data_IF_420007826537
#
_entry.id   IF_420007826537
#
_cell.length_a   1.000
_cell.length_b   1.000
_cell.length_c   1.000
_cell.angle_alpha   90.00
_cell.angle_beta   90.00
_cell.angle_gamma   90.00
#
_symmetry.space_group_name_H-M   'P 1'
#
loop_
_entity.id
_entity.type
_entity.pdbx_description
1 polymer ?
#
# COMPACT_ATOMS: atom_id res chain seq x y z
N UNK A 1 -1.33 48.40 1.78
CA UNK A 1 -2.72 47.82 1.04
C UNK A 1 -2.10 46.49 0.29
N UNK A 2 -2.33 44.82 0.96
CA UNK A 2 -2.50 44.86 2.17
C UNK A 2 -1.65 43.75 2.28
N UNK A 3 -0.77 43.40 3.92
CA UNK A 3 0.35 42.42 4.45
C UNK A 3 -0.50 41.31 4.09
N UNK A 4 -0.57 40.40 3.14
CA UNK A 4 -1.19 39.25 2.92
C UNK A 4 0.09 38.08 4.49
N UNK A 5 -0.32 38.32 5.33
CA UNK A 5 -0.03 37.35 6.77
C UNK A 5 0.09 35.34 6.18
N UNK A 6 0.97 35.59 5.13
CA UNK A 6 1.19 34.32 4.88
C UNK A 6 0.61 33.27 6.43
N UNK A 7 0.14 32.63 6.49
CA UNK A 7 -0.40 31.82 7.76
C UNK A 7 0.58 30.60 7.40
N UNK A 8 1.18 29.91 8.40
CA UNK A 8 2.12 29.25 8.85
C UNK A 8 1.32 27.84 8.54
N UNK A 9 2.12 26.97 7.08
CA UNK A 9 1.47 25.72 6.95
C UNK A 9 2.06 24.99 8.02
N UNK A 10 0.93 24.07 7.73
CA UNK A 10 0.20 23.36 8.52
C UNK A 10 1.17 22.09 8.43
N UNK A 11 1.60 21.22 9.86
CA UNK A 11 2.26 20.33 9.56
C UNK A 11 2.62 19.00 8.51
N UNK A 12 1.38 18.57 7.90
CA UNK A 12 0.86 17.74 6.54
C UNK A 12 0.76 18.93 5.79
N UNK A 13 0.56 20.20 6.03
CA UNK A 13 1.24 20.88 4.30
C UNK A 13 2.68 21.11 4.29
N UNK A 14 3.19 20.72 5.01
CA UNK A 14 4.91 21.27 5.25
C UNK A 14 5.02 19.86 4.52
N UNK A 15 4.79 18.93 5.01
CA UNK A 15 5.17 17.24 4.70
C UNK A 15 5.11 17.32 3.20
N UNK A 16 3.64 17.59 2.91
CA UNK A 16 3.13 17.15 1.74
C UNK A 16 4.02 18.18 0.54
N UNK A 17 4.61 19.28 1.04
CA UNK A 17 5.75 19.94 -0.01
C UNK A 17 6.97 19.29 0.20
N UNK A 18 7.21 18.24 0.88
CA UNK A 18 8.72 18.39 0.57
C UNK A 18 8.48 16.52 -0.17
N UNK A 19 7.03 15.78 -0.45
CA UNK A 19 7.00 14.20 -0.81
C UNK A 19 7.10 14.67 -2.09
N UNK A 20 7.98 13.56 -2.63
CA UNK A 20 8.32 13.28 -4.31
C UNK A 20 7.52 12.09 -5.08
N UNK A 21 7.18 10.96 -4.21
CA UNK A 21 6.33 10.01 -4.47
C UNK A 21 5.18 9.54 -3.74
N UNK A 22 4.11 9.96 -4.13
CA UNK A 22 3.05 10.07 -3.52
C UNK A 22 1.32 9.36 -3.68
N UNK A 23 0.71 8.87 -2.72
CA UNK A 23 -0.26 7.91 -2.53
C UNK A 23 -1.42 8.87 -2.39
N UNK A 24 -2.15 9.26 -3.49
CA UNK A 24 -3.58 10.05 -2.77
C UNK A 24 -4.63 8.77 -3.42
N UNK A 25 -5.63 8.56 -1.68
CA UNK A 25 -6.53 8.31 -1.41
C UNK A 25 -7.46 9.26 -1.75
N UNK A 26 -8.94 8.68 -2.05
CA UNK A 26 -10.30 9.38 -2.85
C UNK A 26 -10.82 8.88 -2.40
N UNK A 27 -11.80 9.22 -0.79
CA UNK A 27 -13.21 8.40 -0.72
C UNK A 27 -14.64 8.50 -1.82
N UNK A 28 -15.18 7.89 -1.35
CA UNK A 28 -16.67 8.20 -2.59
C UNK A 28 -17.19 9.21 -2.29
N UNK A 29 -17.29 9.78 -1.07
CA UNK A 29 -18.00 11.10 -1.04
C UNK A 29 -17.54 11.89 -1.52
N UNK A 30 -16.24 12.03 -2.44
CA UNK A 30 -15.38 13.41 -2.90
C UNK A 30 -15.55 12.94 -4.39
N UNK A 31 -16.14 11.72 -4.92
CA UNK A 31 -16.18 11.35 -6.20
C UNK A 31 -17.50 11.78 -7.07
N UNK A 32 -18.58 10.95 -6.14
CA UNK A 32 -19.89 10.71 -6.10
C UNK A 32 -20.76 11.54 -5.04
N UNK A 33 -21.83 12.26 -6.07
CA UNK A 33 -22.25 13.07 -5.09
C UNK A 33 -23.73 12.13 -4.36
N UNK A 34 -23.90 11.83 -3.33
CA UNK A 34 -24.82 11.29 -2.20
C UNK A 34 -26.23 11.09 -2.57
N UNK A 35 -26.55 12.27 -3.02
CA UNK A 35 -27.77 12.45 -3.07
C UNK A 35 -28.45 12.13 -4.68
N UNK A 36 -27.70 12.22 -5.83
CA UNK A 36 -27.80 12.21 -7.27
C UNK A 36 -27.03 10.91 -7.70
N UNK A 37 -25.88 10.56 -7.07
CA UNK A 37 -25.57 9.57 -7.56
C UNK A 37 -24.58 9.58 -8.53
N UNK A 38 -24.35 10.70 -8.48
CA UNK A 38 -23.83 11.51 -10.39
C UNK A 38 -22.80 11.74 -10.06
N UNK A 39 -21.41 11.75 -10.51
CA UNK A 39 -19.87 12.14 -10.69
C UNK A 39 -19.96 13.43 -10.71
N UNK A 40 -18.99 13.72 -9.65
CA UNK A 40 -18.58 15.07 -9.30
C UNK A 40 -17.45 15.62 -9.99
N UNK A 41 -17.61 15.66 -11.62
CA UNK A 41 -16.77 15.81 -12.30
C UNK A 41 -15.86 17.11 -12.44
N UNK A 42 -16.36 17.83 -12.01
CA UNK A 42 -15.62 19.54 -12.04
C UNK A 42 -14.63 19.32 -10.77
N UNK A 43 -14.72 18.55 -9.49
CA UNK A 43 -14.36 18.53 -8.36
C UNK A 43 -12.70 17.35 -9.06
N UNK A 44 -13.18 16.60 -9.83
CA UNK A 44 -12.20 15.50 -10.00
C UNK A 44 -11.45 15.79 -11.48
N UNK A 45 -11.72 17.27 -12.08
CA UNK A 45 -11.02 17.96 -12.99
C UNK A 45 -9.85 18.53 -12.29
N UNK A 46 -10.47 19.50 -10.87
CA UNK A 46 -9.35 20.45 -10.37
C UNK A 46 -8.89 19.62 -9.61
N UNK A 47 -8.71 17.98 -9.43
CA UNK A 47 -8.14 17.21 -8.50
C UNK A 47 -6.69 16.74 -9.78
N UNK A 48 -7.11 16.99 -11.03
CA UNK A 48 -6.77 15.84 -12.17
C UNK A 48 -5.70 17.29 -12.64
N UNK A 49 -5.83 18.46 -12.12
CA UNK A 49 -5.10 19.68 -12.75
C UNK A 49 -4.21 20.11 -11.77
N UNK A 50 -4.30 19.87 -10.52
CA UNK A 50 -3.65 20.14 -9.18
C UNK A 50 -2.20 18.74 -9.17
N UNK A 51 -3.08 17.54 -9.79
CA UNK A 51 -1.62 16.54 -9.87
C UNK A 51 -0.75 16.27 -11.10
N UNK A 52 -1.45 17.42 -12.00
CA UNK A 52 -0.73 17.49 -13.26
C UNK A 52 0.53 19.05 -13.03
N UNK A 53 0.13 19.62 -11.80
CA UNK A 53 1.24 20.73 -11.48
C UNK A 53 2.25 19.51 -10.39
N UNK A 54 1.86 18.87 -9.86
CA UNK A 54 2.68 18.13 -9.06
C UNK A 54 3.94 17.39 -9.67
N UNK A 55 3.10 16.80 -10.84
CA UNK A 55 3.72 16.09 -12.47
C UNK A 55 4.63 16.90 -12.69
N UNK A 56 4.67 17.91 -12.55
CA UNK A 56 5.22 19.12 -13.74
C UNK A 56 6.62 19.25 -12.78
N UNK A 57 6.64 19.35 -12.04
CA UNK A 57 7.71 19.46 -10.28
C UNK A 57 8.14 18.46 -10.61
N UNK A 58 7.85 17.29 -11.13
CA UNK A 58 8.77 15.68 -11.13
C UNK A 58 8.54 15.17 -10.35
N UNK A 59 7.75 15.02 -9.40
CA UNK A 59 6.91 14.45 -8.78
C UNK A 59 5.69 12.87 -9.25
N UNK A 60 6.19 12.02 -8.57
CA UNK A 60 5.15 11.21 -8.89
C UNK A 60 3.89 10.76 -7.61
N UNK A 61 3.08 10.55 -9.03
CA UNK A 61 1.58 10.37 -7.66
C UNK A 61 0.91 9.29 -8.45
N UNK A 62 -0.17 8.88 -7.45
CA UNK A 62 -0.50 7.47 -7.76
C UNK A 62 -1.75 7.92 -6.74
N UNK A 63 -3.30 6.90 -7.63
CA UNK A 63 -4.56 7.49 -6.77
C UNK A 63 -4.92 6.23 -6.19
N UNK A 64 -5.54 6.48 -5.41
CA UNK A 64 -6.52 5.19 -4.67
C UNK A 64 -7.75 5.59 -5.11
N UNK A 65 -8.76 5.17 -5.29
CA UNK A 65 -10.12 5.28 -6.22
C UNK A 65 -11.20 5.11 -5.07
N UNK A 66 -12.11 5.42 -4.58
CA UNK A 66 -13.72 4.88 -4.12
C UNK A 66 -14.49 5.25 -5.72
N UNK A 67 -15.74 4.86 -5.26
CA UNK A 67 -16.85 5.23 -6.23
C UNK A 67 -17.55 4.63 -6.96
N UNK A 68 -16.65 3.57 -7.11
CA UNK A 68 -17.48 2.56 -8.25
C UNK A 68 -18.47 1.99 -7.93
N UNK A 69 -18.80 1.84 -6.66
CA UNK A 69 -20.54 0.95 -6.50
C UNK A 69 -21.28 2.22 -6.66
N UNK A 70 -21.11 3.32 -5.70
CA UNK A 70 -22.52 4.19 -6.13
C UNK A 70 -22.16 4.85 -7.44
N UNK A 71 -21.59 4.41 -8.53
CA UNK A 71 -21.86 5.19 -10.05
C UNK A 71 -22.30 4.06 -10.92
N UNK A 72 -22.31 3.21 -10.47
CA UNK A 72 -23.21 2.00 -11.10
C UNK A 72 -24.24 1.37 -10.29
N UNK A 73 -24.55 1.18 -9.03
CA UNK A 73 -25.63 1.41 -8.64
C UNK A 73 -27.00 1.94 -9.13
N UNK A 74 -26.92 3.08 -9.63
CA UNK A 74 -28.37 3.44 -10.44
C UNK A 74 -28.53 2.39 -12.02
N UNK A 75 -27.48 1.70 -12.27
CA UNK A 75 -28.51 0.62 -13.44
C UNK A 75 -28.71 -0.39 -13.31
N UNK A 76 -28.58 -0.68 -11.91
CA UNK A 76 -29.33 -2.04 -11.65
C UNK A 76 -31.23 -1.36 -10.77
N UNK A 77 -31.75 -1.78 -11.82
CA UNK A 77 -33.39 -1.64 -12.01
C UNK A 77 -34.29 -2.26 -10.49
N UNK A 78 -34.79 -1.71 -9.63
CA UNK A 78 -35.47 -1.83 -8.76
C UNK A 78 -34.53 -2.40 -6.65
N UNK A 79 -33.31 -1.80 -6.92
CA UNK A 79 -32.77 -1.82 -5.87
C UNK A 79 -33.22 -1.22 -4.67
N UNK A 80 -33.26 -1.69 -3.37
CA UNK A 80 -33.17 -1.64 -2.11
C UNK A 80 -32.58 -1.11 -1.61
N UNK A 81 -32.75 -0.21 -0.25
CA UNK A 81 -31.97 0.81 -0.03
C UNK A 81 -30.37 0.04 0.76
N UNK A 82 -30.61 -1.00 0.61
CA UNK A 82 -29.23 -1.58 1.12
C UNK A 82 -28.88 -2.89 -0.35
N UNK A 83 -27.66 -2.76 -0.93
CA UNK A 83 -27.63 -3.78 -2.11
C UNK A 83 -27.19 -5.38 -1.15
N UNK A 84 -27.40 -6.26 -1.82
CA UNK A 84 -26.38 -7.68 -1.17
C UNK A 84 -24.78 -7.34 -2.08
N UNK A 85 -24.33 -8.21 -1.48
CA UNK A 85 -23.42 -8.71 -2.26
C UNK A 85 -22.95 -8.98 -3.50
N UNK A 86 -23.37 -9.65 -4.14
CA UNK A 86 -23.41 -9.81 -5.31
C UNK A 86 -24.02 -8.82 -6.39
N UNK A 87 -25.01 -7.87 -5.80
CA UNK A 87 -25.91 -6.93 -6.09
C UNK A 87 -24.75 -5.35 -6.24
N UNK A 88 -23.51 -5.31 -5.08
CA UNK A 88 -22.38 -4.45 -4.94
C UNK A 88 -21.39 -4.81 -5.95
N UNK A 89 -21.56 -5.82 -5.99
CA UNK A 89 -20.36 -6.76 -7.14
C UNK A 89 -20.76 -6.12 -8.22
N UNK A 90 -21.95 -6.36 -9.32
CA UNK A 90 -22.45 -6.14 -10.47
C UNK A 90 -22.50 -4.59 -10.15
N UNK A 91 -23.00 -3.37 -9.44
CA UNK A 91 -22.65 -2.09 -9.65
C UNK A 91 -21.04 -1.54 -9.59
N UNK A 92 -19.96 -2.32 -9.08
CA UNK A 92 -18.40 -2.27 -8.90
C UNK A 92 -18.25 -2.17 -10.46
N UNK A 93 -19.12 -3.11 -11.08
CA UNK A 93 -18.04 -3.88 -11.94
C UNK A 93 -19.07 -2.92 -13.31
N UNK A 94 -20.39 -2.72 -13.08
CA UNK A 94 -20.43 -1.84 -13.86
C UNK A 94 -19.93 0.17 -13.86
N UNK A 95 -19.78 0.76 -12.39
CA UNK A 95 -19.39 1.85 -12.44
C UNK A 95 -17.80 2.26 -12.39
N UNK A 96 -17.29 0.83 -12.29
CA UNK A 96 -15.85 0.94 -12.29
C UNK A 96 -15.23 1.25 -13.76
N UNK A 97 -16.21 0.97 -14.87
CA UNK A 97 -15.94 1.35 -16.29
C UNK A 97 -16.37 3.27 -16.23
N UNK A 98 -17.67 3.54 -16.11
CA UNK A 98 -17.49 5.07 -15.55
C UNK A 98 -16.57 5.60 -14.90
N UNK A 99 -15.96 5.03 -14.00
CA UNK A 99 -14.75 5.84 -13.01
C UNK A 99 -13.38 5.84 -13.40
N UNK A 100 -13.25 4.71 -14.57
CA UNK A 100 -11.73 4.83 -15.81
C UNK A 100 -12.31 5.70 -16.37
N UNK A 101 -13.43 6.22 -17.19
CA UNK A 101 -13.66 6.77 -18.03
C UNK A 101 -13.63 8.28 -17.47
N UNK A 102 -14.14 8.34 -16.46
CA UNK A 102 -14.17 9.76 -15.84
C UNK A 102 -12.67 10.43 -15.32
N UNK A 103 -12.07 9.36 -15.13
CA UNK A 103 -9.94 10.00 -14.74
C UNK A 103 -9.61 10.04 -16.02
N UNK A 104 -10.07 9.22 -17.09
CA UNK A 104 -9.48 9.28 -18.10
C UNK A 104 -9.58 10.89 -19.10
N UNK A 105 -10.81 11.03 -19.02
CA UNK A 105 -11.02 12.26 -19.52
C UNK A 105 -10.84 13.76 -18.82
N UNK A 106 -10.71 13.70 -17.09
CA UNK A 106 -9.92 14.52 -16.49
C UNK A 106 -8.51 14.85 -16.77
N UNK A 107 -7.56 13.67 -17.18
CA UNK A 107 -6.43 13.55 -17.01
C UNK A 107 -5.86 14.20 -18.58
N UNK A 108 -6.71 14.01 -19.25
CA UNK A 108 -6.53 14.40 -20.91
C UNK A 108 -6.83 15.54 -21.35
N UNK A 109 -7.12 16.66 -20.37
CA UNK A 109 -7.11 17.89 -19.93
C UNK A 109 -5.78 18.40 -20.01
N UNK A 110 -5.13 17.41 -19.40
CA UNK A 110 -3.93 18.02 -18.98
C UNK A 110 -2.62 17.04 -19.60
N UNK A 111 -2.76 16.71 -20.51
CA UNK A 111 -1.74 15.53 -21.38
C UNK A 111 -1.01 14.55 -20.75
N UNK A 112 -2.13 13.98 -19.79
CA UNK A 112 -1.74 12.58 -18.45
C UNK A 112 -2.20 11.58 -19.43
N UNK A 113 -1.31 10.19 -19.69
CA UNK A 113 -2.10 8.85 -19.56
C UNK A 113 -2.55 8.76 -18.39
N UNK A 114 -3.44 7.71 -17.90
CA UNK A 114 -4.09 6.90 -17.04
C UNK A 114 -4.44 5.43 -16.94
N UNK A 115 -3.45 4.92 -16.41
CA UNK A 115 -3.73 3.16 -16.26
C UNK A 115 -4.28 2.79 -14.97
N UNK A 116 -5.40 1.83 -15.46
CA UNK A 116 -5.73 1.11 -14.27
C UNK A 116 -5.48 0.17 -13.77
N UNK A 117 -5.74 -0.07 -12.60
CA UNK A 117 -5.38 -1.09 -12.10
C UNK A 117 -6.08 -1.70 -10.48
N UNK A 118 -6.58 -2.66 -11.13
CA UNK A 118 -7.16 -3.51 -10.08
C UNK A 118 -6.26 -4.49 -8.90
N UNK A 119 -6.83 -3.74 -7.60
CA UNK A 119 -6.08 -5.69 -7.06
C UNK A 119 -6.78 -5.53 -6.08
N UNK A 120 -6.87 -6.83 -5.08
CA UNK A 120 -7.09 -7.13 -3.84
C UNK A 120 -6.42 -7.05 -2.42
N UNK A 121 -6.57 -7.06 -1.28
CA UNK A 121 -5.48 -7.19 -0.36
C UNK A 121 -5.47 -8.40 -0.53
N UNK A 122 -5.76 -9.51 -0.85
CA UNK A 122 -4.69 -10.66 -1.13
C UNK A 122 -3.74 -10.99 -2.25
N UNK A 123 -4.14 -9.95 -3.31
CA UNK A 123 -3.12 -9.62 -4.17
C UNK A 123 -1.84 -8.75 -3.82
N UNK A 124 -1.39 -8.20 -2.56
CA UNK A 124 -1.16 -7.59 -1.85
C UNK A 124 -0.21 -7.95 -0.63
N UNK A 125 -0.75 -9.47 -0.22
CA UNK A 125 -0.47 -10.41 0.63
C UNK A 125 0.05 -11.68 -0.14
N UNK A 126 -0.23 -12.00 -1.28
CA UNK A 126 0.79 -12.68 -1.88
C UNK A 126 2.00 -12.31 -2.31
N UNK A 127 2.99 -12.89 -2.26
CA UNK A 127 4.70 -11.95 -3.00
C UNK A 127 4.04 -12.12 -4.49
N UNK A 128 3.91 -13.32 -5.22
CA UNK A 128 4.13 -13.49 -6.22
C UNK A 128 3.28 -12.17 -7.18
N UNK A 129 2.11 -12.27 -6.67
CA UNK A 129 0.85 -10.77 -7.39
C UNK A 129 1.54 -9.62 -6.55
N UNK A 130 2.18 -9.89 -5.42
CA UNK A 130 2.84 -8.67 -5.28
C UNK A 130 3.65 -8.29 -6.30
N UNK A 131 4.95 -9.00 -6.67
CA UNK A 131 5.72 -8.06 -6.87
C UNK A 131 5.86 -8.04 -8.59
N UNK A 132 4.74 -9.02 -9.25
CA UNK A 132 4.12 -8.36 -10.56
C UNK A 132 3.34 -7.24 -10.28
N UNK A 133 2.18 -7.21 -9.10
CA UNK A 133 1.57 -5.39 -9.33
C UNK A 133 2.18 -4.52 -9.18
N UNK A 134 3.91 -4.42 -8.40
CA UNK A 134 5.02 -3.62 -8.18
C UNK A 134 5.90 -3.39 -9.31
N UNK A 135 6.64 -4.18 -10.36
CA UNK A 135 6.71 -4.21 -11.18
C UNK A 135 5.85 -3.24 -12.31
N UNK A 136 4.29 -3.63 -12.75
CA UNK A 136 3.72 -3.11 -13.23
C UNK A 136 3.72 -1.40 -12.77
N UNK A 137 3.15 -1.28 -11.64
CA UNK A 137 3.47 0.03 -11.43
C UNK A 137 4.62 0.72 -11.66
N UNK A 138 5.78 0.61 -11.06
CA UNK A 138 6.94 1.18 -11.60
C UNK A 138 7.48 0.98 -12.73
N UNK A 139 7.01 0.27 -13.92
CA UNK A 139 6.77 0.55 -15.24
C UNK A 139 6.15 1.66 -15.80
N UNK A 140 4.73 2.06 -15.13
CA UNK A 140 3.87 3.28 -15.52
C UNK A 140 4.23 4.37 -15.18
N UNK A 141 4.74 4.29 -13.48
CA UNK A 141 5.68 5.44 -13.21
C UNK A 141 7.13 6.24 -13.74
N UNK A 142 7.55 5.31 -14.61
CA UNK A 142 9.06 5.47 -15.22
C UNK A 142 8.53 5.81 -16.75
N UNK A 143 6.91 5.86 -17.38
CA UNK A 143 6.57 6.10 -18.37
C UNK A 143 5.63 7.21 -17.91
N UNK A 144 5.80 7.96 -16.76
CA UNK A 144 4.88 8.99 -17.08
C UNK A 144 3.67 8.58 -16.78
N UNK A 145 2.77 7.87 -16.77
CA UNK A 145 1.44 7.63 -16.72
C UNK A 145 0.89 7.56 -15.20
N UNK A 146 -0.22 8.12 -14.86
CA UNK A 146 -0.82 8.15 -13.44
C UNK A 146 -1.69 6.80 -13.03
N UNK A 147 -0.73 6.07 -12.48
CA UNK A 147 -2.03 4.75 -12.22
C UNK A 147 -3.03 5.22 -11.02
N UNK A 148 -3.95 4.51 -11.70
CA UNK A 148 -5.53 4.61 -10.48
C UNK A 148 -5.75 3.08 -10.33
N UNK A 149 -5.72 3.36 -8.90
CA UNK A 149 -5.90 1.86 -8.16
C UNK A 149 -6.95 2.12 -7.64
N UNK A 150 -8.16 0.44 -7.88
CA UNK A 150 -9.08 0.88 -7.10
C UNK A 150 -9.24 -0.88 -6.51
N UNK A 151 -10.15 -0.90 -6.05
CA UNK A 151 -9.98 -2.71 -5.64
C UNK A 151 -10.74 -3.52 -6.94
N UNK A 152 -10.58 -4.53 -6.65
CA UNK A 152 -11.21 -5.83 -7.66
C UNK A 152 -12.44 -6.09 -6.89
N UNK A 153 -13.57 -5.78 -6.54
CA UNK A 153 -14.66 -5.88 -6.19
C UNK A 153 -15.73 -6.97 -6.46
N UNK A 154 -15.27 -7.69 -7.81
CA UNK A 154 -15.91 -8.91 -8.19
C UNK A 154 -15.46 -10.06 -7.82
N UNK A 155 -14.20 -10.13 -7.67
CA UNK A 155 -13.61 -11.00 -6.83
C UNK A 155 -13.42 -10.94 -5.46
N UNK A 156 -13.68 -9.72 -5.05
CA UNK A 156 -13.24 -9.76 -3.52
C UNK A 156 -14.50 -10.79 -3.05
N UNK A 157 -14.26 -11.62 -2.18
CA UNK A 157 -14.91 -12.31 -1.12
C UNK A 157 -15.39 -11.28 0.05
N UNK A 158 -16.36 -12.17 0.96
CA UNK A 158 -17.54 -11.70 2.35
C UNK A 158 -16.14 -10.46 2.71
N UNK A 159 -15.15 -10.23 2.63
CA UNK A 159 -14.32 -9.17 3.31
C UNK A 159 -14.39 -7.97 2.59
N UNK A 160 -15.31 -7.74 1.68
CA UNK A 160 -16.04 -6.34 1.39
C UNK A 160 -16.68 -5.63 2.35
N UNK A 161 -15.59 -5.19 3.23
CA UNK A 161 -16.12 -4.33 4.48
C UNK A 161 -15.39 -2.60 3.94
N UNK A 162 -16.84 -1.89 4.40
CA UNK A 162 -16.65 -0.74 4.21
C UNK A 162 -15.59 -0.31 4.57
N UNK A 163 -14.40 0.50 3.96
CA UNK A 163 -13.29 1.03 4.01
C UNK A 163 -12.33 0.42 3.52
N UNK A 164 -11.91 -0.65 2.76
CA UNK A 164 -10.77 -1.20 2.59
C UNK A 164 -9.96 -0.34 1.34
N UNK A 165 -10.38 0.70 0.97
CA UNK A 165 -9.61 1.71 0.19
C UNK A 165 -8.88 2.35 0.68
N UNK A 166 -9.19 2.45 2.13
CA UNK A 166 -7.48 3.39 3.37
C UNK A 166 -6.53 1.69 3.23
N UNK A 167 -7.11 0.79 3.50
CA UNK A 167 -5.94 -0.68 4.23
C UNK A 167 -5.23 -0.82 2.22
N UNK A 168 -6.06 -0.92 1.07
CA UNK A 168 -5.34 -1.30 0.22
C UNK A 168 -4.34 0.72 -0.47
N UNK A 169 -4.73 1.49 0.07
CA UNK A 169 -3.90 2.94 -0.18
C UNK A 169 -2.66 2.74 0.39
N UNK A 170 -2.59 2.07 1.91
CA UNK A 170 -1.52 2.03 2.79
C UNK A 170 -0.45 0.67 2.24
N UNK A 171 -0.85 -0.09 1.74
CA UNK A 171 -0.52 -1.51 0.93
C UNK A 171 -0.24 -0.74 -0.15
N UNK A 172 -0.46 -0.16 -1.00
CA UNK A 172 0.16 0.93 -2.44
C UNK A 172 0.93 1.29 -2.19
N UNK A 173 0.96 2.50 -0.88
CA UNK A 173 1.80 3.12 -0.75
C UNK A 173 2.65 2.65 0.02
N UNK A 174 3.11 1.57 0.51
CA UNK A 174 4.06 0.94 1.17
C UNK A 174 5.20 -0.15 -0.36
N UNK A 175 4.19 -0.52 -1.43
CA UNK A 175 4.31 -1.24 -2.15
C UNK A 175 5.16 -0.16 -3.55
N UNK A 176 4.57 1.19 -3.38
CA UNK A 176 5.45 1.89 -4.13
C UNK A 176 6.65 2.74 -3.53
N UNK A 177 6.90 2.21 -1.94
CA UNK A 177 8.06 2.93 -1.51
C UNK A 177 7.31 4.71 -1.41
N UNK A 178 6.58 5.25 -1.28
CA UNK A 178 5.98 6.05 -1.46
C UNK A 178 6.31 7.19 -0.17
N UNK A 179 6.96 8.53 -0.19
CA UNK A 179 6.96 9.14 0.57
C UNK A 179 5.97 9.57 1.70
N UNK A 180 4.72 9.42 1.75
CA UNK A 180 3.59 9.65 1.92
C UNK A 180 2.43 9.13 1.69
N UNK A 181 0.96 8.75 1.99
CA UNK A 181 0.03 8.66 1.58
C UNK A 181 -1.38 9.96 2.36
N UNK A 182 -1.70 10.21 1.21
CA UNK A 182 -2.78 11.36 1.49
C UNK A 182 -4.13 11.03 1.49
N UNK A 183 -4.90 10.37 2.66
CA UNK A 183 -6.01 10.33 2.82
C UNK A 183 -7.28 11.42 2.51
N UNK A 184 -7.91 11.88 1.24
CA UNK A 184 -8.73 12.80 1.38
C UNK A 184 -10.17 12.32 1.21
N UNK A 185 -10.54 12.62 3.01
CA UNK A 185 -12.05 12.39 3.21
C UNK A 185 -12.74 13.42 3.20
N UNK A 186 -14.08 13.08 3.52
CA UNK A 186 -15.41 14.18 4.15
C UNK A 186 -15.04 14.82 5.75
N UNK A 187 -14.06 14.16 6.34
CA UNK A 187 -13.22 14.39 7.51
C UNK A 187 -12.34 15.34 7.67
N UNK A 188 -11.96 15.90 8.30
CA UNK A 188 -10.41 16.94 8.35
C UNK A 188 -9.62 16.43 8.99
N UNK A 189 -9.81 15.79 10.13
CA UNK A 189 -8.69 14.95 11.09
C UNK A 189 -8.64 13.82 11.73
N UNK A 190 -7.91 13.41 12.95
CA UNK A 190 -8.32 12.74 13.71
C UNK A 190 -8.44 14.00 14.91
N UNK A 191 -9.53 13.37 15.82
CA UNK A 191 -9.68 14.94 17.11
C UNK A 191 -9.94 14.14 18.06
N UNK A 192 -9.78 15.05 19.54
CA UNK A 192 -9.54 14.23 20.59
C UNK A 192 -10.84 14.15 21.57
N UNK A 193 -12.05 13.58 20.61
CA UNK A 193 -13.09 12.65 20.66
C UNK A 193 -13.45 12.73 19.94
N UNK A 194 -14.74 12.38 19.12
CA UNK A 194 -15.96 12.36 18.14
C UNK A 194 -16.64 13.55 17.85
N UNK A 195 -16.12 14.66 17.20
CA UNK A 195 -16.63 15.95 16.49
C UNK A 195 -17.96 15.56 16.60
N UNK A 196 -18.66 14.86 16.24
CA UNK A 196 -20.15 14.79 16.11
C UNK A 196 -20.97 14.68 17.65
N UNK A 197 -20.07 14.15 18.32
CA UNK A 197 -20.76 13.64 19.53
C UNK A 197 -19.81 15.13 20.50
N UNK A 198 -18.96 15.73 20.43
CA UNK A 198 -18.65 16.20 21.49
C UNK A 198 -18.15 18.19 20.35
N UNK A 199 -18.84 18.17 20.32
CA UNK A 199 -18.71 19.78 20.28
C UNK A 199 -17.37 20.34 20.60
N UNK A 200 -16.27 20.96 20.12
CA UNK A 200 -14.92 21.58 20.65
C UNK A 200 -14.28 20.31 20.58
N UNK A 201 -14.23 18.92 20.39
CA UNK A 201 -12.80 18.34 19.72
C UNK A 201 -11.82 18.46 19.01
N UNK A 202 -10.93 19.12 19.51
CA UNK A 202 -9.86 19.68 19.01
C UNK A 202 -9.41 18.48 17.71
N UNK A 203 -8.67 19.29 16.96
CA UNK A 203 -7.92 18.61 15.41
C UNK A 203 -6.35 18.47 16.17
N UNK A 204 -6.33 17.30 16.12
CA UNK A 204 -4.77 16.66 16.42
C UNK A 204 -3.92 16.91 15.23
N UNK A 205 -3.14 18.21 15.20
CA UNK A 205 -2.21 18.75 13.98
C UNK A 205 -1.08 17.48 13.64
N UNK A 206 -0.56 16.99 14.49
CA UNK A 206 0.28 15.61 14.20
C UNK A 206 0.46 14.95 15.13
N UNK A 207 0.40 13.44 14.68
CA UNK A 207 0.84 12.17 15.56
C UNK A 207 2.27 11.75 15.03
N UNK A 208 3.28 11.75 16.36
CA UNK A 208 4.53 11.31 16.14
C UNK A 208 4.40 9.69 16.22
N UNK A 209 3.49 8.87 17.20
CA UNK A 209 3.58 7.68 17.78
C UNK A 209 1.74 7.32 17.46
N UNK A 210 1.36 6.16 17.10
CA UNK A 210 0.55 5.26 16.87
C UNK A 210 -0.03 4.50 17.98
N UNK A 211 0.34 4.73 19.44
CA UNK A 211 0.01 3.83 20.53
C UNK A 211 -1.71 3.81 20.73
N UNK A 212 -2.09 2.82 22.12
CA UNK A 212 -3.41 2.74 22.27
C UNK A 212 -3.95 3.84 22.80
N UNK A 213 -4.05 4.75 23.28
CA UNK A 213 -4.30 6.31 22.95
C UNK A 213 -4.33 6.31 21.69
N UNK A 214 -4.13 6.68 20.80
CA UNK A 214 -4.52 7.19 19.23
C UNK A 214 -5.74 6.46 18.83
N UNK A 215 -5.25 5.18 18.71
CA UNK A 215 -6.26 4.28 18.29
C UNK A 215 -7.70 4.35 19.00
N UNK A 216 -7.73 4.25 20.54
CA UNK A 216 -8.71 4.53 20.94
C UNK A 216 -9.66 5.80 20.58
N UNK A 217 -9.13 7.04 20.32
CA UNK A 217 -9.23 8.12 19.30
C UNK A 217 -10.18 7.76 18.43
N UNK A 218 -10.04 6.63 17.70
CA UNK A 218 -10.63 6.36 16.12
C UNK A 218 -12.30 5.93 16.57
N UNK A 219 -12.37 5.79 18.15
CA UNK A 219 -13.99 4.77 18.26
C UNK A 219 -14.43 3.68 17.54
N UNK A 220 -15.43 2.96 18.64
CA UNK A 220 -16.41 2.09 16.96
C UNK A 220 -16.57 2.40 15.90
N UNK A 221 -16.37 1.73 15.03
CA UNK A 221 -16.56 1.58 13.28
C UNK A 221 -18.12 2.48 12.89
N UNK A 222 -17.98 3.13 12.16
CA UNK A 222 -19.22 3.82 11.88
C UNK A 222 -20.44 3.52 11.81
N UNK A 223 -21.75 3.25 11.94
CA UNK A 223 -23.17 2.75 11.63
C UNK A 223 -23.28 3.41 10.23
N UNK A 224 -23.78 3.29 9.22
CA UNK A 224 -25.03 3.39 8.22
C UNK A 224 -24.42 4.02 7.01
N UNK A 225 -23.06 4.93 6.85
CA UNK A 225 -23.58 5.83 5.77
C UNK A 225 -22.56 5.95 4.67
N UNK A 226 -23.13 6.39 3.65
CA UNK A 226 -22.66 5.93 1.87
C UNK A 226 -21.19 6.25 2.62
N UNK A 227 -20.53 6.92 3.10
CA UNK A 227 -18.95 6.75 3.49
C UNK A 227 -18.20 5.96 4.11
N UNK A 228 -18.22 4.91 3.68
CA UNK A 228 -17.68 3.74 4.14
C UNK A 228 -16.66 3.52 4.90
N UNK A 229 -15.74 4.02 5.06
CA UNK A 229 -14.06 4.47 6.09
C UNK A 229 -14.47 5.13 7.57
N UNK A 230 -14.92 4.80 8.14
CA UNK A 230 -14.46 5.74 9.09
C UNK A 230 -13.07 5.78 9.83
N UNK A 231 -12.90 6.62 10.97
CA UNK A 231 -11.76 6.90 11.63
C UNK A 231 -10.86 5.69 11.69
N UNK A 232 -11.32 4.88 12.34
CA UNK A 232 -10.61 3.54 12.63
C UNK A 232 -9.87 2.64 11.31
N UNK A 233 -10.61 2.67 10.35
CA UNK A 233 -9.97 2.36 9.34
C UNK A 233 -9.03 3.19 8.14
N UNK A 234 -8.89 4.90 8.82
CA UNK A 234 -7.86 5.56 8.44
C UNK A 234 -6.69 5.06 9.25
N UNK A 235 -6.58 5.24 10.58
CA UNK A 235 -6.13 5.04 11.61
C UNK A 235 -5.20 3.40 11.32
N UNK A 236 -6.18 2.25 10.78
CA UNK A 236 -5.49 1.58 10.38
C UNK A 236 -4.06 1.42 9.31
N UNK A 237 -5.20 2.17 8.10
CA UNK A 237 -3.89 2.45 7.55
C UNK A 237 -2.98 3.31 7.73
N UNK A 238 -2.91 4.36 8.66
CA UNK A 238 -1.74 4.83 9.06
C UNK A 238 -0.80 4.11 9.67
N UNK A 239 -1.46 2.64 10.94
CA UNK A 239 -0.45 1.94 11.27
C UNK A 239 0.28 1.12 10.12
N UNK A 240 -0.37 0.53 9.43
CA UNK A 240 0.58 -0.39 7.96
C UNK A 240 1.43 0.72 7.55
N UNK A 241 0.96 1.96 7.19
CA UNK A 241 2.18 2.99 6.28
C UNK A 241 3.52 3.62 7.20
N UNK A 242 2.79 4.06 8.06
CA UNK A 242 3.83 4.51 9.29
C UNK A 242 5.06 3.55 9.41
N UNK A 243 4.56 2.24 9.99
CA UNK A 243 5.44 1.29 10.52
C UNK A 243 6.51 0.74 9.66
N UNK A 244 6.16 1.10 8.05
CA UNK A 244 6.83 0.86 6.87
C UNK A 244 7.89 1.92 6.60
N UNK A 245 7.56 2.87 6.96
CA UNK A 245 8.23 4.40 6.80
C UNK A 245 7.70 5.67 5.50
N UNK A 246 6.08 5.33 5.72
CA UNK A 246 5.52 6.30 4.97
C UNK A 246 4.79 7.29 5.68
N UNK A 247 5.03 8.26 5.37
CA UNK A 247 4.29 9.40 5.92
C UNK A 247 2.52 9.67 5.80
N UNK A 248 1.69 9.30 6.65
CA UNK A 248 0.17 9.64 6.33
C UNK A 248 -0.21 10.95 6.65
N UNK A 249 -1.13 11.27 5.80
CA UNK A 249 -1.57 12.62 5.88
C UNK A 249 -3.41 12.28 5.64
N UNK A 250 -4.45 13.04 6.96
CA UNK A 250 -5.95 13.05 6.70
C UNK A 250 -6.42 14.08 6.65
N UNK A 251 -6.85 14.75 5.66
CA UNK A 251 -7.76 15.92 5.42
C UNK A 251 -9.00 16.15 4.90
N UNK A 252 -9.73 16.99 4.86
CA UNK A 252 -10.93 17.53 3.99
C UNK A 252 -10.91 17.64 2.20
N UNK A 253 -11.42 16.62 1.78
CA UNK A 253 -10.66 16.96 0.46
C UNK A 253 -12.31 17.25 -0.23
N UNK A 254 -12.98 17.76 0.69
CA UNK A 254 -14.34 18.26 -0.09
C UNK A 254 -14.64 19.40 -0.85
N UNK A 255 -13.81 20.65 -0.92
CA UNK A 255 -13.19 21.70 -1.47
C UNK A 255 -12.54 21.27 -2.81
N UNK A 256 -12.94 22.21 -3.32
CA UNK A 256 -12.03 22.25 -5.17
C UNK A 256 -10.81 22.58 -4.61
N UNK A 257 -10.19 21.95 -5.55
CA UNK A 257 -8.39 22.33 -5.46
C UNK A 257 -8.04 21.72 -3.94
N UNK A 258 -8.36 20.32 -3.54
CA UNK A 258 -7.37 20.63 -2.00
C UNK A 258 -5.86 20.23 -1.47
N UNK A 259 -5.35 20.04 -2.78
CA UNK A 259 -3.68 19.99 -2.15
C UNK A 259 -3.46 21.43 -1.83
N UNK A 260 -3.79 21.95 -3.28
CA UNK A 260 -3.27 23.40 -2.82
C UNK A 260 -3.38 24.30 -1.98
N UNK A 261 -4.67 23.59 -1.53
CA UNK A 261 -5.51 24.73 0.15
C UNK A 261 -4.39 24.31 1.29
N UNK A 262 -3.47 22.57 1.27
CA UNK A 262 -2.67 22.06 2.02
C UNK A 262 -1.60 22.81 1.86
N UNK A 263 -0.85 23.24 0.18
CA UNK A 263 0.30 23.50 0.64
C UNK A 263 0.44 25.71 1.03
N UNK A 264 -0.57 25.91 0.51
CA UNK A 264 -0.79 27.33 0.76
C UNK A 264 -1.03 27.33 2.02
N UNK A 265 -1.09 27.07 3.07
CA UNK A 265 -1.69 26.60 4.75
C UNK A 265 -2.69 27.37 4.98
N UNK A 266 -4.22 27.22 3.84
CA UNK A 266 -5.35 27.33 3.75
C UNK A 266 -6.41 26.04 4.55
N UNK A 267 -5.82 24.89 4.08
CA UNK A 267 -6.50 24.14 4.56
C UNK A 267 -5.01 23.44 6.26
N UNK A 268 -5.91 22.52 7.05
CA UNK A 268 -5.01 22.03 8.02
C UNK A 268 -5.39 20.25 8.17
N UNK A 269 -4.68 19.55 8.89
CA UNK A 269 -5.00 17.64 8.75
C UNK A 269 -4.32 17.61 10.30
N UNK A 270 -4.27 16.02 9.92
CA UNK A 270 -3.53 15.41 10.97
C UNK A 270 -2.30 14.65 10.11
N UNK A 271 -1.09 14.64 10.11
CA UNK A 271 0.09 14.40 9.92
C UNK A 271 0.27 13.26 11.01
N UNK A 272 0.59 11.93 10.34
CA UNK A 272 1.16 10.79 11.39
C UNK A 272 2.20 10.30 10.62
N UNK A 273 3.33 10.75 11.59
CA UNK A 273 4.86 10.60 11.01
C UNK A 273 5.24 9.05 10.87
N UNK A 274 6.30 8.69 10.33
CA UNK A 274 6.93 7.25 10.42
C UNK A 274 7.49 7.20 11.38
N UNK A 275 7.55 5.55 11.86
CA UNK A 275 8.76 4.84 12.94
C UNK A 275 10.27 4.89 12.37
N UNK A 276 11.09 6.14 13.45
CA UNK A 276 12.15 6.42 13.17
C UNK A 276 13.37 5.18 12.78
N UNK A 277 12.58 4.20 13.36
CA UNK A 277 13.80 3.01 13.54
C UNK A 277 13.30 1.80 12.50
N UNK A 278 12.30 2.25 11.45
CA UNK A 278 11.84 1.29 10.97
C UNK A 278 11.87 1.69 9.25
N UNK A 279 12.90 2.40 8.80
CA UNK A 279 12.90 2.56 7.44
C UNK A 279 13.82 1.09 6.82
N UNK A 280 12.80 0.14 6.95
CA UNK A 280 13.18 -1.29 6.20
C UNK A 280 13.41 -1.07 4.95
N UNK A 281 14.16 -0.71 3.73
CA UNK A 281 13.71 -1.10 2.92
C UNK A 281 12.90 -1.42 2.14
N UNK A 282 11.93 -1.11 1.60
CA UNK A 282 10.43 -2.07 1.66
C UNK A 282 10.23 -3.37 1.02
N UNK A 283 11.63 -4.04 0.23
CA UNK A 283 11.55 -5.30 0.15
C UNK A 283 12.01 -6.19 1.20
N UNK A 284 12.44 -5.29 2.48
CA UNK A 284 12.55 -6.64 3.61
C UNK A 284 10.98 -6.67 4.53
N UNK A 285 10.55 -5.33 4.65
CA UNK A 285 9.34 -5.38 5.43
C UNK A 285 8.08 -6.52 5.30
N UNK A 286 8.19 -7.10 4.09
CA UNK A 286 7.25 -8.27 4.67
C UNK A 286 7.15 -9.10 5.25
N UNK A 287 8.69 -9.74 5.04
CA UNK A 287 9.42 -10.77 5.38
C UNK A 287 9.34 -10.64 7.13
N UNK A 288 9.01 -9.75 7.65
CA UNK A 288 9.48 -9.16 9.09
C UNK A 288 7.75 -9.80 9.65
N UNK A 289 6.57 -10.32 8.81
CA UNK A 289 5.60 -10.70 8.93
C UNK A 289 5.22 -12.34 9.47
N UNK A 290 5.18 -12.66 11.20
CA UNK A 290 4.86 -14.32 11.02
C UNK A 290 3.84 -14.91 10.16
N UNK A 291 4.82 -15.45 9.06
CA UNK A 291 3.90 -16.43 7.91
C UNK A 291 4.78 -17.83 8.48
N UNK A 292 3.98 -18.45 8.46
CA UNK A 292 4.01 -20.26 8.06
C UNK A 292 4.78 -20.57 6.84
N UNK A 293 6.22 -20.66 7.36
CA UNK A 293 7.16 -21.18 5.89
C UNK A 293 6.72 -22.39 5.00
N UNK A 294 7.19 -22.19 3.92
CA UNK A 294 6.32 -23.69 2.97
C UNK A 294 7.66 -23.99 3.09
N UNK A 295 8.59 -24.21 3.51
CA UNK A 295 9.79 -25.10 4.10
C UNK A 295 11.04 -24.84 4.60
N UNK A 296 12.32 -25.26 4.78
CA UNK A 296 13.13 -25.46 5.19
C UNK A 296 14.70 -25.45 4.35
N UNK A 297 15.27 -24.64 4.83
CA UNK A 297 16.92 -24.86 3.79
C UNK A 297 18.12 -24.90 5.22
N UNK A 298 18.55 -26.22 5.52
CA UNK A 298 19.75 -26.25 6.03
C UNK A 298 20.67 -25.71 5.48
N UNK A 299 21.75 -25.04 6.03
CA UNK A 299 22.81 -24.46 4.97
C UNK A 299 24.64 -24.72 5.94
N UNK A 300 25.23 -24.68 5.15
CA UNK A 300 26.88 -25.53 5.81
C UNK A 300 27.17 -23.51 5.75
N UNK A 301 28.41 -24.03 7.25
CA UNK A 301 28.85 -23.22 7.94
C UNK A 301 29.79 -21.55 6.92
N UNK A 302 30.11 -21.92 5.73
CA UNK A 302 30.23 -21.48 4.30
C UNK A 302 28.88 -20.31 3.97
N UNK A 303 28.18 -20.78 3.58
CA UNK A 303 27.06 -19.99 2.96
C UNK A 303 26.41 -19.31 4.18
N UNK A 304 26.42 -19.70 5.55
CA UNK A 304 25.95 -18.94 6.60
C UNK A 304 26.78 -18.14 6.95
N UNK A 305 27.78 -17.47 6.74
CA UNK A 305 29.29 -16.40 6.71
C UNK A 305 28.25 -15.74 5.58
N UNK A 306 28.56 -15.76 4.58
CA UNK A 306 28.33 -15.35 3.18
C UNK A 306 27.04 -14.43 3.15
N UNK A 307 25.90 -15.23 3.92
CA UNK A 307 25.16 -14.40 4.31
C UNK A 307 24.90 -13.34 5.13
N UNK A 308 25.86 -13.64 6.10
CA UNK A 308 25.70 -12.97 7.45
C UNK A 308 26.38 -11.02 6.73
N UNK A 309 27.36 -11.64 5.68
CA UNK A 309 28.08 -10.82 4.57
C UNK A 309 27.03 -10.13 3.82
N UNK A 310 26.31 -10.58 3.45
CA UNK A 310 25.07 -9.93 2.31
C UNK A 310 25.13 -10.62 1.05
N UNK A 311 25.54 -12.01 1.11
CA UNK A 311 25.61 -11.75 -0.21
C UNK A 311 24.17 -12.70 -0.74
N UNK A 312 24.16 -13.10 -1.74
CA UNK A 312 22.77 -14.32 -1.90
C UNK A 312 23.43 -15.77 -1.33
N UNK A 313 21.99 -17.02 -1.07
CA UNK A 313 22.28 -18.28 -1.10
C UNK A 313 22.04 -18.68 -2.39
N UNK A 314 23.84 -19.97 -2.54
CA UNK A 314 23.78 -20.36 -3.70
C UNK A 314 22.95 -21.95 -3.20
N UNK A 315 23.14 -22.81 -4.28
CA UNK A 315 23.06 -24.07 -4.21
C UNK A 315 23.87 -25.01 -3.39
N UNK A 316 24.89 -24.86 -3.97
CA UNK A 316 26.51 -25.10 -3.44
C UNK A 316 26.45 -25.14 -1.92
N UNK A 317 25.61 -24.63 -0.91
CA UNK A 317 25.46 -24.26 0.46
C UNK A 317 24.76 -24.89 0.73
N UNK A 318 23.71 -25.73 0.40
CA UNK A 318 22.57 -26.54 0.63
C UNK A 318 22.78 -27.75 0.96
N UNK A 319 22.57 -28.11 2.44
CA UNK A 319 23.11 -29.23 3.04
C UNK A 319 21.55 -30.15 2.77
N UNK A 320 20.32 -29.44 3.10
CA UNK A 320 19.29 -30.11 3.53
C UNK A 320 17.91 -28.96 3.09
N UNK A 321 16.69 -29.87 2.55
CA UNK A 321 15.61 -29.18 2.42
C UNK A 321 14.32 -29.81 3.09
N UNK A 322 13.93 -29.44 3.13
CA UNK A 322 12.54 -29.87 4.05
C UNK A 322 10.71 -28.88 3.79
N UNK A 323 9.94 -29.75 3.39
CA UNK A 323 9.24 -29.31 2.96
C UNK A 323 8.64 -29.36 1.28
N UNK A 324 7.28 -29.14 0.29
CA UNK A 324 7.38 -28.90 -0.66
C UNK A 324 6.64 -27.59 -0.87
N UNK A 325 7.70 -27.07 -1.83
CA UNK A 325 6.99 -25.52 -2.01
C UNK A 325 7.77 -24.96 -3.38
N UNK A 326 6.75 -24.51 -4.25
CA UNK A 326 7.05 -23.71 -5.51
C UNK A 326 8.12 -22.72 -5.48
N UNK A 327 8.31 -22.15 -6.71
CA UNK A 327 9.41 -21.06 -7.11
C UNK A 327 8.32 -19.75 -6.23
N UNK A 328 9.55 -18.66 -5.76
CA UNK A 328 9.10 -17.97 -5.02
C UNK A 328 8.22 -17.94 -3.34
N UNK A 329 8.69 -19.32 -3.31
CA UNK A 329 7.88 -19.82 -1.49
C UNK A 329 8.52 -19.50 -0.52
N UNK A 330 8.09 -18.89 0.64
CA UNK A 330 9.01 -18.50 1.79
C UNK A 330 9.43 -19.81 2.91
N UNK A 331 10.77 -19.28 2.57
CA UNK A 331 11.02 -20.33 3.17
C UNK A 331 12.33 -19.91 4.36
N UNK A 332 12.56 -20.83 5.36
CA UNK A 332 13.04 -20.26 6.73
C UNK A 332 14.88 -20.90 6.68
N UNK A 333 16.06 -20.16 6.70
CA UNK A 333 17.01 -20.74 6.52
C UNK A 333 17.58 -21.58 7.85
N UNK A 334 18.55 -22.32 8.08
CA UNK A 334 19.11 -22.91 9.25
C UNK A 334 20.13 -23.13 9.32
N UNK A 335 20.92 -22.99 10.06
CA UNK A 335 22.52 -23.82 9.87
C UNK A 335 22.51 -24.98 10.41
N UNK A 336 23.00 -25.20 10.29
CA UNK A 336 23.45 -27.11 10.87
C UNK A 336 23.07 -27.36 12.15
N UNK A 337 22.94 -26.63 12.86
CA UNK A 337 22.77 -26.96 14.19
C UNK A 337 20.69 -26.69 14.64
N UNK A 338 20.22 -26.02 13.43
CA UNK A 338 18.95 -26.68 12.75
C UNK A 338 18.30 -24.74 13.73
N UNK A 339 19.32 -24.04 13.56
CA UNK A 339 18.94 -22.53 14.27
C UNK A 339 18.70 -21.70 13.08
N UNK A 340 17.41 -20.71 13.35
CA UNK A 340 17.16 -20.12 12.46
C UNK A 340 18.15 -19.03 12.33
N UNK A 341 18.41 -18.96 10.77
CA UNK A 341 19.64 -17.56 10.44
C UNK A 341 19.24 -16.47 9.92
N UNK A 342 18.02 -16.92 8.72
CA UNK A 342 17.32 -15.93 7.78
C UNK A 342 16.04 -16.61 7.42
N UNK A 343 15.70 -15.95 6.71
CA UNK A 343 14.56 -16.44 5.87
C UNK A 343 14.81 -15.66 4.61
N UNK A 344 13.97 -15.96 3.54
CA UNK A 344 13.87 -15.76 2.35
C UNK A 344 12.85 -16.47 1.13
N UNK A 345 13.42 -15.83 -0.29
CA UNK A 345 12.57 -16.31 -1.31
C UNK A 345 13.50 -17.40 -2.15
N UNK A 346 12.63 -18.33 -2.64
CA UNK A 346 13.68 -19.02 -3.24
C UNK A 346 13.06 -18.94 -5.15
N UNK A 347 14.11 -18.44 -5.76
CA UNK A 347 14.06 -18.60 -7.14
C UNK A 347 13.48 -19.85 -7.51
N UNK A 348 13.79 -21.58 -7.26
CA UNK A 348 13.47 -22.26 -7.53
C UNK A 348 12.73 -23.36 -6.48
N UNK A 349 11.66 -23.98 -7.36
CA UNK A 349 11.17 -25.39 -6.63
C UNK A 349 11.90 -26.52 -5.59
N UNK A 350 11.49 -26.76 -4.91
CA UNK A 350 12.06 -27.57 -3.95
C UNK A 350 12.62 -29.00 -4.43
N UNK A 351 11.83 -29.51 -5.82
CA UNK A 351 12.12 -30.48 -6.24
C UNK A 351 13.53 -30.04 -7.44
N UNK A 352 13.96 -29.13 -7.74
CA UNK A 352 14.52 -28.81 -8.42
C UNK A 352 16.17 -28.18 -8.12
N UNK A 353 15.75 -27.64 -6.97
CA UNK A 353 16.92 -27.64 -5.39
C UNK A 353 17.31 -28.95 -5.19
N UNK A 354 16.45 -29.92 -4.89
CA UNK A 354 16.64 -31.32 -4.63
C UNK A 354 17.65 -32.32 -5.57
N UNK A 355 18.07 -31.97 -6.88
CA UNK A 355 18.69 -32.31 -7.81
C UNK A 355 20.07 -31.84 -7.58
N UNK A 356 19.65 -30.22 -7.29
CA UNK A 356 21.60 -29.83 -7.39
C UNK A 356 22.05 -29.20 -6.16
N UNK A 357 21.49 -29.47 -4.82
CA UNK A 357 21.66 -29.28 -3.74
C UNK A 357 23.39 -29.49 -3.63
N UNK A 358 24.38 -28.73 -2.76
CA UNK A 358 25.43 -29.19 -2.47
C UNK A 358 26.32 -28.79 -4.15
N UNK A 359 25.52 -28.67 -5.50
CA UNK A 359 26.25 -28.48 -6.48
C UNK A 359 27.29 -27.08 -6.85
N UNK A 360 28.00 -26.73 -7.68
CA UNK A 360 28.67 -25.42 -8.34
C UNK A 360 28.03 -25.66 -9.99
N UNK A 361 28.03 -24.27 -10.14
CA UNK A 361 27.53 -23.93 -11.64
C UNK A 361 27.81 -24.93 -12.37
N UNK A 362 29.01 -25.54 -13.23
CA UNK A 362 29.52 -26.54 -13.88
C UNK A 362 28.87 -27.84 -13.82
N UNK A 363 28.59 -28.06 -12.38
CA UNK A 363 27.81 -29.33 -11.89
C UNK A 363 26.51 -28.85 -12.22
N UNK A 364 25.88 -27.72 -11.54
CA UNK A 364 24.48 -27.47 -11.97
C UNK A 364 24.41 -27.58 -13.53
N UNK A 365 24.46 -26.96 -14.27
CA UNK A 365 24.55 -27.29 -15.64
C UNK A 365 24.34 -28.73 -15.99
N UNK A 366 25.23 -29.63 -15.66
CA UNK A 366 25.62 -30.82 -16.15
C UNK A 366 24.29 -32.03 -15.68
N UNK A 367 23.82 -31.52 -14.55
CA UNK A 367 22.43 -32.02 -13.86
C UNK A 367 21.08 -31.56 -14.34
N UNK A 368 21.16 -30.28 -14.59
CA UNK A 368 20.03 -30.36 -14.93
C UNK A 368 19.88 -29.92 -16.59
N UNK A 369 21.00 -29.40 -17.39
CA UNK A 369 20.91 -29.43 -18.64
C UNK A 369 20.82 -28.11 -19.56
N UNK A 370 20.55 -27.19 -17.84
CA UNK A 370 20.66 -25.71 -18.27
C UNK A 370 21.37 -25.26 -17.04
N UNK A 371 22.13 -23.36 -17.12
CA UNK A 371 22.29 -23.11 -16.11
C UNK A 371 21.47 -22.56 -15.23
N UNK A 372 21.37 -21.81 -14.04
CA UNK A 372 20.36 -21.54 -12.80
C UNK A 372 20.59 -19.64 -13.90
N UNK A 373 19.80 -19.17 -14.16
CA UNK A 373 19.48 -17.26 -14.56
C UNK A 373 19.71 -16.73 -12.67
N UNK A 374 19.32 -17.38 -11.85
CA UNK A 374 19.18 -16.63 -10.44
C UNK A 374 19.69 -17.55 -9.49
N UNK A 375 20.50 -17.11 -8.18
CA UNK A 375 20.85 -17.86 -7.21
C UNK A 375 19.87 -18.47 -6.45
N UNK A 376 19.76 -19.48 -5.41
CA UNK A 376 18.58 -20.08 -4.91
C UNK A 376 17.71 -18.42 -4.15
N UNK A 377 18.66 -18.34 -3.12
CA UNK A 377 17.93 -17.15 -2.61
C UNK A 377 18.53 -15.48 -3.18
N UNK A 378 17.97 -14.82 -3.68
CA UNK A 378 18.83 -13.48 -4.17
C UNK A 378 19.11 -12.41 -2.92
N UNK A 379 20.09 -11.79 -2.30
CA UNK A 379 20.30 -10.87 -1.33
C UNK A 379 19.48 -10.18 -0.95
N UNK A 380 18.79 -9.52 -2.27
CA UNK A 380 17.57 -8.58 -2.02
C UNK A 380 16.39 -9.20 -1.66
N UNK A 381 16.18 -10.54 -1.60
CA UNK A 381 15.31 -11.22 -1.04
C UNK A 381 15.44 -12.16 -0.02
N UNK A 382 16.40 -11.96 1.05
CA UNK A 382 16.76 -12.82 1.65
C UNK A 382 16.92 -11.72 3.33
N UNK A 383 16.54 -12.24 4.49
CA UNK A 383 16.38 -11.11 5.49
C UNK A 383 17.00 -12.23 7.25
N UNK A 384 17.88 -11.95 7.05
CA UNK A 384 18.98 -12.91 8.42
C UNK A 384 17.45 -11.95 9.45
N UNK A 385 17.94 -13.13 10.51
CA UNK A 385 16.89 -12.59 12.02
C UNK A 385 17.94 -12.37 13.06
N UNK A 386 17.27 -11.38 13.37
CA UNK A 386 18.05 -9.74 14.49
C UNK A 386 18.73 -11.71 15.60
N UNK A 387 20.04 -11.58 15.81
CA UNK A 387 20.54 -12.39 16.60
C UNK A 387 20.03 -11.63 18.12
N UNK A 388 19.35 -12.48 18.72
CA UNK A 388 18.78 -11.53 20.28
C UNK A 388 19.90 -11.61 21.25
N UNK A 389 20.92 -10.33 21.26
CA UNK A 389 21.67 -10.38 22.20
C UNK A 389 20.94 -11.25 23.58
N UNK A 390 21.67 -12.15 24.03
CA UNK A 390 21.36 -12.96 25.20
C UNK A 390 21.51 -11.46 26.51
N UNK A 391 20.34 -11.45 27.38
CA UNK A 391 20.56 -11.56 28.35
C UNK A 391 21.40 -12.20 28.93
N UNK A 392 22.46 -11.31 29.35
CA UNK A 392 23.75 -11.73 30.68
C UNK A 392 23.33 -10.81 31.63
N UNK A 393 22.87 -11.76 33.09
CA UNK A 393 22.24 -10.44 34.15
C UNK A 393 22.01 -9.40 34.32
#
# INVERSE_FOLDING_TARGET
>A
MTDTSRKAVSPLGAALGGWRRIVVKIGSALIVDAESGRLRGDWLAALAGEIADLRAEGRQVILVSSGAIPLGAGALAGVRDRLRLEERQAAAAIGQIRLAEAYTRAFAAHGHAVAQMLLTIGDLEDRRRYLNARNTLETLLAHAVIPVVNENDTVATQEIRFGDNDRLAARVAVMAEADGLLLLSDIDGLHRGDPRRIPDASLIPEVARLDEEIVRLAGPPAEGGIGSGGMITKIEAARIATAAGVAVGITDGRVQAPLAHLLEGRRTGTLFRPVPERRVKGRKSWLKGRMLFDGTLTIDEGAARALRDGASLLAAGICSIEGRFPIGALVQVCDEGGRPLAQGLVAHDSMTLARIRGLKGDEIRAQLGYALDRPVIHRDDLVMHELGTGAND
#
